data_IF_947554489824
#
_entry.id   IF_947554489824
#
_cell.length_a   1.000
_cell.length_b   1.000
_cell.length_c   1.000
_cell.angle_alpha   90.00
_cell.angle_beta   90.00
_cell.angle_gamma   90.00
#
_symmetry.space_group_name_H-M   'P 1'
#
loop_
_entity.id
_entity.type
_entity.pdbx_description
1 polymer ?
#
# COMPACT_ATOMS: atom_id res chain seq x y z
N UNK A 1 17.08 22.86 -52.51
CA UNK A 1 16.03 23.91 -52.33
C UNK A 1 15.15 24.12 -52.96
N UNK A 2 14.58 23.12 -53.68
CA UNK A 2 13.46 23.32 -54.31
C UNK A 2 12.54 22.15 -52.98
N UNK A 3 12.89 21.65 -52.24
CA UNK A 3 12.30 20.80 -51.58
C UNK A 3 12.45 21.41 -50.37
N UNK A 4 13.03 22.26 -49.76
CA UNK A 4 13.16 23.23 -48.73
C UNK A 4 11.54 23.84 -49.17
N UNK A 5 11.83 24.35 -50.17
CA UNK A 5 10.49 25.73 -50.23
C UNK A 5 9.19 24.62 -50.41
N UNK A 6 9.19 24.06 -50.83
CA UNK A 6 7.64 23.14 -51.20
C UNK A 6 7.63 22.22 -49.51
N UNK A 7 8.49 22.35 -48.59
CA UNK A 7 8.47 21.68 -47.09
C UNK A 7 7.40 22.45 -46.15
N UNK A 8 8.66 24.21 -46.75
CA UNK A 8 8.26 25.47 -45.97
C UNK A 8 7.30 25.29 -45.22
N UNK A 9 6.04 25.53 -46.49
CA UNK A 9 4.66 25.80 -45.64
C UNK A 9 4.00 24.66 -44.64
N UNK A 10 4.68 23.37 -44.61
CA UNK A 10 3.98 21.78 -44.17
C UNK A 10 5.20 22.62 -42.23
N UNK A 11 6.06 22.44 -42.92
CA UNK A 11 6.73 22.56 -41.56
C UNK A 11 6.63 24.13 -40.54
N UNK A 12 5.62 25.46 -41.46
CA UNK A 12 5.40 26.28 -40.67
C UNK A 12 4.14 25.97 -40.02
N UNK A 13 3.12 25.54 -40.71
CA UNK A 13 2.06 24.59 -39.89
C UNK A 13 2.17 24.37 -38.97
N UNK A 14 3.05 23.22 -39.00
CA UNK A 14 3.72 22.26 -37.99
C UNK A 14 4.10 23.14 -36.82
N UNK A 15 4.83 24.19 -36.93
CA UNK A 15 5.15 25.01 -36.00
C UNK A 15 4.14 25.75 -35.48
N UNK A 16 2.75 26.06 -36.37
CA UNK A 16 1.94 26.53 -35.59
C UNK A 16 0.94 25.91 -34.72
N UNK A 17 0.61 24.87 -34.80
CA UNK A 17 0.16 23.71 -34.12
C UNK A 17 0.88 22.99 -33.35
N UNK A 18 2.07 23.23 -33.42
CA UNK A 18 2.99 22.78 -31.99
C UNK A 18 2.61 23.58 -30.88
N UNK A 19 3.12 25.40 -31.11
CA UNK A 19 2.46 26.38 -30.61
C UNK A 19 1.57 26.46 -29.78
N UNK A 20 0.12 26.26 -30.81
CA UNK A 20 -1.40 25.97 -30.39
C UNK A 20 -1.52 24.57 -28.88
N UNK A 21 -0.73 23.33 -29.56
CA UNK A 21 -0.54 22.36 -28.77
C UNK A 21 0.40 22.40 -27.16
N UNK A 22 1.84 23.29 -27.17
CA UNK A 22 2.47 23.56 -25.98
C UNK A 22 3.26 24.95 -25.77
N UNK A 23 2.22 26.04 -26.66
CA UNK A 23 3.27 26.96 -25.94
C UNK A 23 2.66 27.88 -24.91
N UNK A 24 2.86 27.15 -24.27
CA UNK A 24 3.12 28.69 -22.60
C UNK A 24 4.32 27.17 -22.12
N UNK A 25 5.42 28.07 -21.16
CA UNK A 25 6.55 27.68 -20.69
C UNK A 25 5.84 26.99 -19.42
N UNK A 26 6.15 26.03 -18.88
CA UNK A 26 6.74 25.62 -17.37
C UNK A 26 6.83 23.50 -17.53
N UNK A 27 7.64 23.40 -17.47
CA UNK A 27 8.46 22.30 -17.05
C UNK A 27 7.46 20.63 -17.13
N UNK A 28 7.22 20.23 -18.79
CA UNK A 28 6.47 19.07 -19.12
C UNK A 28 7.91 18.47 -19.64
N UNK A 29 8.10 17.14 -18.85
CA UNK A 29 9.36 16.26 -19.24
C UNK A 29 9.24 16.17 -20.63
N UNK A 30 10.43 15.97 -21.30
CA UNK A 30 10.86 15.98 -22.74
C UNK A 30 10.26 13.93 -23.34
N UNK A 31 9.87 13.30 -21.82
CA UNK A 31 9.91 12.15 -22.31
C UNK A 31 8.64 11.60 -20.98
N UNK A 32 7.73 11.30 -21.52
CA UNK A 32 6.39 10.86 -20.30
C UNK A 32 6.57 9.50 -20.60
N UNK A 33 5.88 8.95 -18.88
CA UNK A 33 6.29 7.42 -18.68
C UNK A 33 5.22 6.44 -19.36
N UNK A 34 4.53 7.14 -20.29
CA UNK A 34 3.69 6.01 -21.36
C UNK A 34 4.82 5.48 -22.46
N UNK A 35 5.82 7.27 -22.96
CA UNK A 35 6.47 7.11 -23.87
C UNK A 35 7.64 5.83 -23.25
N UNK A 36 8.27 5.60 -21.95
CA UNK A 36 9.24 5.16 -21.21
C UNK A 36 8.65 3.51 -21.67
N UNK A 37 7.21 3.26 -21.03
CA UNK A 37 6.77 2.06 -21.27
C UNK A 37 6.44 1.35 -22.62
N UNK A 38 5.97 2.27 -23.52
CA UNK A 38 6.39 2.04 -25.12
C UNK A 38 7.39 2.15 -25.38
N UNK A 39 8.62 2.44 -25.31
CA UNK A 39 9.99 1.97 -25.56
C UNK A 39 10.32 0.69 -24.70
N UNK A 40 10.38 0.35 -23.98
CA UNK A 40 9.87 -1.01 -23.38
C UNK A 40 9.48 -2.14 -24.02
N UNK A 41 7.77 -1.97 -24.15
CA UNK A 41 7.56 -3.08 -25.14
C UNK A 41 7.72 -3.45 -26.48
N UNK A 42 8.35 -2.16 -27.06
CA UNK A 42 9.48 -2.29 -27.99
C UNK A 42 10.35 -3.02 -28.07
N UNK A 43 11.30 -3.03 -26.98
CA UNK A 43 12.48 -3.61 -26.83
C UNK A 43 12.42 -4.64 -26.57
N UNK A 44 11.23 -5.27 -25.52
CA UNK A 44 10.59 -6.36 -25.63
C UNK A 44 10.40 -7.64 -27.41
N UNK A 45 9.68 -6.94 -28.06
CA UNK A 45 9.51 -6.75 -29.44
C UNK A 45 10.45 -8.16 -30.37
N UNK A 46 11.75 -6.83 -30.05
CA UNK A 46 12.72 -6.84 -30.62
C UNK A 46 13.86 -7.40 -30.04
N UNK A 47 13.69 -8.01 -29.17
CA UNK A 47 14.53 -9.61 -28.82
C UNK A 47 15.50 -8.17 -27.25
N UNK A 48 15.69 -7.30 -27.27
CA UNK A 48 16.37 -6.34 -26.44
C UNK A 48 15.87 -6.29 -24.69
N UNK A 49 15.00 -6.90 -24.82
CA UNK A 49 14.55 -6.92 -23.20
C UNK A 49 13.74 -8.34 -23.32
N UNK A 50 13.94 -8.95 -22.20
CA UNK A 50 12.90 -10.24 -21.26
C UNK A 50 11.81 -9.67 -21.07
N UNK A 51 10.44 -10.12 -21.17
CA UNK A 51 8.86 -10.17 -20.42
C UNK A 51 9.32 -9.97 -19.04
N UNK A 52 10.14 -10.59 -18.21
CA UNK A 52 10.32 -10.29 -17.07
C UNK A 52 11.15 -8.95 -16.69
N UNK A 53 12.15 -8.67 -17.13
CA UNK A 53 12.60 -7.11 -16.97
C UNK A 53 11.66 -6.10 -17.48
N UNK A 54 10.54 -6.03 -18.63
CA UNK A 54 9.60 -5.58 -18.57
C UNK A 54 8.71 -5.47 -17.62
N UNK A 55 7.97 -6.73 -17.07
CA UNK A 55 7.39 -6.54 -16.09
C UNK A 55 7.90 -5.47 -15.07
N UNK A 56 8.74 -6.15 -14.53
CA UNK A 56 9.83 -4.97 -13.27
C UNK A 56 9.81 -3.87 -13.65
N UNK A 57 9.99 -3.14 -14.66
CA UNK A 57 9.66 -2.05 -15.01
C UNK A 57 9.12 -1.42 -14.96
N UNK A 58 7.80 -1.88 -15.76
CA UNK A 58 6.22 -1.36 -15.74
C UNK A 58 5.70 -0.90 -13.85
N UNK A 59 6.48 -2.29 -13.15
CA UNK A 59 5.68 -1.73 -11.83
C UNK A 59 6.41 -0.36 -11.16
N UNK A 60 7.79 -0.65 -11.16
CA UNK A 60 8.64 -0.12 -10.99
C UNK A 60 7.96 1.57 -11.08
N UNK A 61 7.95 1.73 -12.62
CA UNK A 61 7.30 2.96 -13.27
C UNK A 61 5.79 3.53 -12.31
N UNK A 62 5.05 2.65 -11.47
CA UNK A 62 3.49 2.64 -11.15
C UNK A 62 3.65 2.72 -9.38
N UNK A 63 4.76 1.63 -9.14
CA UNK A 63 5.53 2.48 -7.46
C UNK A 63 4.69 3.52 -6.23
N UNK A 64 5.17 4.68 -7.23
CA UNK A 64 4.26 5.96 -6.99
C UNK A 64 3.07 5.82 -6.53
N UNK A 65 2.17 5.26 -7.04
CA UNK A 65 0.35 5.39 -7.09
C UNK A 65 0.08 3.95 -6.61
N UNK A 66 0.94 2.76 -6.04
CA UNK A 66 0.21 1.96 -5.40
C UNK A 66 0.57 2.23 -3.92
N UNK A 67 -0.51 2.09 -3.32
CA UNK A 67 -0.53 2.82 -1.45
C UNK A 67 -0.31 1.58 -0.84
N UNK A 68 0.26 1.78 0.24
CA UNK A 68 0.66 0.79 1.57
C UNK A 68 -0.22 0.22 2.03
N UNK A 69 -1.25 0.76 1.90
CA UNK A 69 -3.01 0.00 2.23
C UNK A 69 -3.05 -1.24 1.41
N UNK A 70 -2.35 -1.16 -0.05
CA UNK A 70 -2.88 -2.18 -0.97
C UNK A 70 -1.65 -3.32 -0.69
N UNK A 71 -0.71 -3.02 0.66
CA UNK A 71 0.48 -4.04 -0.04
C UNK A 71 0.90 -4.59 1.65
N UNK A 72 -0.15 -3.80 2.70
CA UNK A 72 -0.23 -4.65 3.57
C UNK A 72 0.10 -5.60 4.40
N UNK A 73 -0.05 -6.22 5.32
CA UNK A 73 -0.56 -7.48 6.22
C UNK A 73 -1.35 -7.08 6.83
N UNK A 74 -3.01 -7.31 6.54
CA UNK A 74 -4.03 -6.14 7.30
C UNK A 74 -3.82 -6.71 8.80
N UNK A 75 -4.14 -5.70 10.03
CA UNK A 75 -4.21 -6.09 11.31
C UNK A 75 -4.90 -7.40 11.72
N UNK A 76 -6.04 -8.02 11.23
CA UNK A 76 -6.44 -9.46 11.86
C UNK A 76 -5.87 -10.51 11.61
N UNK A 77 -5.29 -10.11 10.43
CA UNK A 77 -4.27 -11.39 10.10
C UNK A 77 -3.02 -11.07 10.84
N UNK A 78 -2.20 -10.27 11.20
CA UNK A 78 -0.98 -10.14 11.75
C UNK A 78 -0.68 -11.17 13.02
N UNK A 79 0.31 -11.55 13.31
CA UNK A 79 0.56 -12.48 14.57
C UNK A 79 1.17 -12.05 15.11
N UNK A 80 0.81 -11.01 15.94
CA UNK A 80 0.96 -9.99 17.06
C UNK A 80 1.40 -10.51 18.84
N UNK A 81 2.25 -10.54 19.61
CA UNK A 81 2.20 -11.05 20.90
C UNK A 81 2.59 -9.78 22.15
N UNK A 82 1.69 -10.15 23.31
CA UNK A 82 1.57 -8.87 24.06
C UNK A 82 2.81 -9.08 24.98
N UNK A 83 3.57 -8.14 24.87
CA UNK A 83 5.11 -7.52 25.52
C UNK A 83 5.48 -7.86 26.80
N UNK A 84 4.55 -8.35 27.99
CA UNK A 84 4.45 -9.21 28.99
C UNK A 84 4.67 -10.69 29.20
N UNK A 85 4.65 -11.18 27.87
CA UNK A 85 4.57 -12.70 27.72
C UNK A 85 6.25 -13.33 27.89
N UNK A 86 6.27 -14.49 28.20
CA UNK A 86 7.59 -14.61 28.65
C UNK A 86 8.26 -15.75 27.26
N UNK A 87 9.56 -15.75 26.98
CA UNK A 87 10.17 -16.76 25.83
C UNK A 87 9.72 -18.20 26.44
N UNK A 88 9.42 -19.19 27.62
CA UNK A 88 8.62 -19.95 27.51
C UNK A 88 7.40 -20.12 27.40
N UNK A 89 6.52 -18.98 27.58
CA UNK A 89 4.94 -18.93 27.19
C UNK A 89 4.90 -19.11 25.44
N UNK A 90 5.85 -18.20 25.13
CA UNK A 90 5.87 -18.09 23.72
C UNK A 90 5.90 -19.34 23.13
N UNK A 91 7.16 -20.22 23.19
CA UNK A 91 7.30 -21.44 22.81
C UNK A 91 6.57 -22.31 23.33
N UNK A 92 5.77 -22.71 24.46
CA UNK A 92 4.72 -23.15 24.97
C UNK A 92 3.35 -22.94 23.75
N UNK A 93 2.93 -22.05 23.48
CA UNK A 93 1.87 -21.44 22.82
C UNK A 93 2.35 -21.64 21.23
N UNK A 94 2.95 -21.35 20.70
CA UNK A 94 3.30 -21.69 19.41
C UNK A 94 4.64 -22.41 18.89
N UNK A 95 4.76 -23.71 18.87
CA UNK A 95 5.18 -25.26 18.25
C UNK A 95 6.29 -24.75 17.29
N UNK A 96 6.10 -23.63 16.60
CA UNK A 96 6.78 -23.23 15.74
C UNK A 96 6.58 -21.65 15.29
N UNK A 97 7.70 -20.85 14.81
CA UNK A 97 7.50 -19.41 15.05
C UNK A 97 7.49 -19.14 13.53
N UNK A 98 6.76 -18.78 12.41
CA UNK A 98 6.41 -18.86 11.05
C UNK A 98 7.60 -17.67 10.96
N UNK A 99 7.62 -16.46 11.42
CA UNK A 99 7.95 -14.85 11.28
C UNK A 99 9.06 -14.66 11.95
N UNK A 100 9.92 -14.17 11.28
CA UNK A 100 11.23 -13.48 11.61
C UNK A 100 11.25 -12.36 11.92
N UNK A 101 9.88 -11.57 12.32
CA UNK A 101 9.62 -10.73 12.98
C UNK A 101 8.24 -10.80 13.30
N UNK A 102 8.40 -10.56 15.01
CA UNK A 102 6.60 -10.49 15.53
C UNK A 102 6.77 -9.17 15.85
N UNK A 103 5.77 -8.60 15.44
CA UNK A 103 5.00 -7.43 16.26
C UNK A 103 4.54 -7.54 18.01
N UNK A 104 4.86 -6.66 19.01
CA UNK A 104 4.70 -7.06 20.25
C UNK A 104 3.87 -5.64 20.28
N UNK A 105 2.61 -5.98 21.10
CA UNK A 105 1.94 -4.68 21.73
C UNK A 105 1.32 -4.56 23.66
N UNK A 106 0.86 -3.81 23.80
CA UNK A 106 0.68 -3.32 25.17
C UNK A 106 -0.57 -4.05 25.60
N UNK A 107 -1.49 -3.35 25.97
CA UNK A 107 -2.82 -3.47 26.69
C UNK A 107 -3.71 -4.47 25.30
N UNK A 108 -3.73 -3.46 24.09
CA UNK A 108 -4.67 -4.48 22.85
C UNK A 108 -3.31 -4.16 21.51
N UNK A 109 -4.19 -5.08 20.80
CA UNK A 109 -3.69 -5.46 19.88
C UNK A 109 -3.12 -4.22 19.04
N UNK A 110 -3.78 -3.30 19.24
CA UNK A 110 -4.20 -1.94 18.47
C UNK A 110 -2.76 -1.21 19.31
N UNK A 111 -2.41 -1.24 19.92
CA UNK A 111 -0.89 -0.62 20.84
C UNK A 111 0.20 -1.51 20.72
N UNK A 112 0.51 -1.30 19.12
CA UNK A 112 1.86 -1.91 18.85
C UNK A 112 2.81 -0.89 19.47
N UNK A 113 3.30 -1.88 20.35
CA UNK A 113 5.28 -0.90 20.49
C UNK A 113 6.30 -1.19 20.39
N UNK A 114 6.81 -1.95 19.42
CA UNK A 114 7.44 -2.54 18.86
C UNK A 114 7.36 -3.55 18.10
N UNK A 115 8.70 -4.64 18.21
CA UNK A 115 8.70 -5.70 17.15
C UNK A 115 10.18 -6.77 18.24
N UNK A 116 9.76 -7.96 18.09
CA UNK A 116 11.00 -8.89 18.58
C UNK A 116 11.35 -9.95 17.42
N UNK A 117 12.77 -10.33 17.49
CA UNK A 117 13.21 -11.24 16.81
C UNK A 117 13.14 -12.65 16.82
N UNK A 118 12.52 -13.33 16.25
CA UNK A 118 12.43 -14.55 16.19
C UNK A 118 13.76 -15.29 16.60
N UNK A 119 14.94 -14.96 16.29
CA UNK A 119 16.17 -15.38 16.35
C UNK A 119 16.53 -14.84 18.19
N UNK A 120 16.20 -13.98 18.33
CA UNK A 120 16.47 -13.54 19.87
C UNK A 120 15.36 -14.55 20.94
N UNK A 121 14.13 -14.53 20.80
CA UNK A 121 13.26 -15.09 21.00
C UNK A 121 14.52 -17.02 21.50
N UNK A 122 14.44 -17.58 20.40
CA UNK A 122 15.09 -19.06 20.32
C UNK A 122 16.49 -18.77 20.94
N UNK A 123 17.07 -17.68 20.72
CA UNK A 123 18.72 -17.97 21.53
C UNK A 123 18.50 -17.42 23.36
N UNK A 124 17.50 -16.69 23.52
CA UNK A 124 17.21 -16.87 24.91
C UNK A 124 16.56 -18.03 25.78
N UNK A 125 16.12 -19.21 25.01
CA UNK A 125 15.77 -20.46 25.33
C UNK A 125 17.10 -21.56 24.94
N UNK A 126 17.82 -21.01 24.13
CA UNK A 126 18.80 -21.65 24.04
C UNK A 126 20.23 -21.79 25.15
N UNK A 127 19.92 -20.12 25.88
CA UNK A 127 20.42 -20.06 27.13
C UNK A 127 19.73 -20.15 28.08
N UNK A 128 18.34 -20.60 28.41
CA UNK A 128 17.97 -21.20 29.65
C UNK A 128 17.33 -19.86 30.27
N UNK A 129 17.70 -18.89 29.28
CA UNK A 129 16.79 -17.45 29.71
C UNK A 129 15.01 -17.70 29.49
N UNK A 130 14.28 -18.41 30.27
CA UNK A 130 12.79 -18.86 29.97
C UNK A 130 12.07 -17.82 29.89
N UNK A 131 12.30 -16.78 31.33
CA UNK A 131 11.60 -16.31 32.29
C UNK A 131 11.86 -14.45 31.88
N UNK A 132 12.85 -14.70 30.72
CA UNK A 132 13.04 -13.34 29.70
C UNK A 132 11.31 -12.88 29.07
N UNK A 133 11.06 -11.78 29.50
CA UNK A 133 9.93 -11.06 28.85
C UNK A 133 9.95 -10.71 27.01
N UNK A 134 8.89 -10.75 26.28
CA UNK A 134 8.91 -9.79 25.04
C UNK A 134 9.32 -8.43 25.24
N UNK A 135 9.08 -8.33 26.24
CA UNK A 135 9.43 -6.52 26.44
C UNK A 135 10.96 -6.44 26.53
N UNK A 136 11.79 -7.20 27.27
CA UNK A 136 13.05 -6.85 27.14
C UNK A 136 14.10 -7.31 26.16
N UNK A 137 13.15 -7.74 24.60
CA UNK A 137 13.99 -8.31 23.59
C UNK A 137 13.49 -6.84 22.42
N UNK A 138 12.22 -6.40 23.19
CA UNK A 138 11.90 -5.06 21.97
C UNK A 138 12.91 -4.15 21.19
N UNK A 139 12.53 -3.96 20.07
CA UNK A 139 13.08 -3.16 19.28
C UNK A 139 12.17 -2.22 18.81
N UNK A 140 12.45 -1.20 18.32
CA UNK A 140 11.36 0.13 18.32
C UNK A 140 10.83 -0.26 16.19
N UNK A 141 9.70 -0.28 16.06
CA UNK A 141 9.25 -0.14 14.78
C UNK A 141 9.07 1.10 14.79
N UNK A 142 9.06 1.23 13.48
CA UNK A 142 8.72 2.68 12.54
C UNK A 142 7.82 2.59 12.48
N UNK A 143 6.58 3.62 12.34
CA UNK A 143 5.88 4.38 11.76
C UNK A 143 5.14 4.53 10.11
N UNK A 144 4.51 3.93 9.10
CA UNK A 144 4.19 4.92 7.73
C UNK A 144 2.50 4.88 7.82
N UNK A 145 1.87 6.20 7.32
CA UNK A 145 0.75 6.03 7.10
C UNK A 145 0.51 5.04 6.05
N UNK A 146 -0.55 4.00 6.12
CA UNK A 146 -2.12 3.62 4.91
C UNK A 146 -2.13 4.39 3.79
N UNK A 147 -1.98 5.79 3.67
CA UNK A 147 -1.65 6.49 2.27
C UNK A 147 -0.39 6.35 1.88
N UNK A 148 0.56 6.42 2.64
CA UNK A 148 1.88 6.51 1.81
C UNK A 148 2.10 5.40 0.44
N UNK A 149 2.76 5.86 -0.42
CA UNK A 149 3.19 5.09 -1.56
C UNK A 149 3.79 3.83 -1.31
N UNK A 150 4.17 3.03 -1.93
CA UNK A 150 5.03 1.40 -1.61
C UNK A 150 6.78 2.40 -2.27
N UNK A 151 6.39 3.34 -3.07
CA UNK A 151 8.02 3.93 -3.04
C UNK A 151 8.76 4.72 -1.97
N UNK A 152 7.34 5.22 -1.11
CA UNK A 152 8.35 5.99 -0.27
C UNK A 152 8.56 5.03 0.66
N UNK A 153 7.58 4.30 1.14
CA UNK A 153 8.01 3.28 1.95
C UNK A 153 9.25 2.42 1.75
N UNK A 154 9.61 1.65 0.62
CA UNK A 154 11.02 1.02 0.14
C UNK A 154 12.17 2.36 0.62
N UNK A 155 11.72 3.54 0.32
CA UNK A 155 12.58 4.41 0.57
C UNK A 155 12.94 4.39 2.19
N UNK A 156 11.89 4.55 2.87
CA UNK A 156 12.17 4.66 4.40
C UNK A 156 12.85 2.96 5.34
N UNK A 157 12.55 1.98 4.37
CA UNK A 157 13.47 1.33 4.84
C UNK A 157 14.56 1.13 4.56
N UNK A 158 14.97 1.83 3.31
CA UNK A 158 16.64 1.27 2.86
C UNK A 158 16.86 2.34 3.86
N UNK A 159 16.43 3.84 3.90
CA UNK A 159 17.06 4.69 4.84
C UNK A 159 17.62 3.91 6.17
N UNK A 160 16.46 3.83 6.90
CA UNK A 160 16.63 3.12 8.50
C UNK A 160 17.40 2.03 8.52
N UNK A 161 17.63 1.17 7.26
CA UNK A 161 17.95 -0.04 7.24
C UNK A 161 17.26 -0.91 8.25
N UNK A 162 15.83 -1.20 8.34
CA UNK A 162 14.84 -1.52 8.66
C UNK A 162 13.74 -2.44 7.77
N UNK A 163 13.23 -3.58 8.49
CA UNK A 163 12.41 -4.10 7.35
C UNK A 163 11.07 -4.51 7.48
N UNK A 164 10.58 -4.12 8.54
CA UNK A 164 9.11 -4.09 9.28
C UNK A 164 8.85 -2.51 9.65
N UNK A 165 7.55 -2.20 9.16
CA UNK A 165 7.11 -1.12 10.34
C UNK A 165 5.62 -1.40 10.14
N UNK A 166 5.13 -0.35 11.24
CA UNK A 166 3.69 -0.55 11.65
C UNK A 166 2.93 0.76 10.85
N UNK A 167 1.73 0.07 10.27
CA UNK A 167 1.01 0.77 9.53
C UNK A 167 -0.33 1.40 10.01
N UNK A 168 -0.51 2.78 9.94
CA UNK A 168 -1.14 3.79 10.78
C UNK A 168 -2.67 4.33 9.61
N UNK A 169 -3.58 4.11 10.58
CA UNK A 169 -4.96 4.63 9.79
C UNK A 169 -4.99 6.13 10.08
N UNK A 170 -6.38 6.77 9.91
CA UNK A 170 -5.96 8.37 9.75
C UNK A 170 -6.34 8.82 11.09
N UNK A 171 -6.81 7.84 12.14
CA UNK A 171 -6.97 8.21 13.63
C UNK A 171 -5.92 7.52 14.40
N UNK A 172 -4.61 7.01 14.10
CA UNK A 172 -3.76 6.67 14.41
C UNK A 172 -3.49 5.52 15.34
N UNK A 173 -4.92 4.37 14.87
CA UNK A 173 -4.63 2.93 14.38
C UNK A 173 -4.07 2.21 14.15
N UNK A 174 -3.61 0.62 14.70
CA UNK A 174 -2.92 -0.34 13.72
C UNK A 174 -3.85 -0.50 12.63
N UNK A 175 -3.18 -0.26 11.43
CA UNK A 175 -4.36 -0.86 10.21
C UNK A 175 -3.29 -1.73 9.77
N UNK A 176 -2.23 -2.55 10.19
CA UNK A 176 -1.47 -3.74 9.81
C UNK A 176 0.14 -3.26 9.72
N UNK A 177 0.91 -4.19 9.40
CA UNK A 177 2.50 -3.83 9.27
C UNK A 177 2.47 -3.78 7.66
N UNK A 178 3.74 -3.46 7.49
CA UNK A 178 4.42 -3.79 6.20
C UNK A 178 5.94 -4.09 6.59
N UNK A 179 6.15 -4.99 5.21
CA UNK A 179 7.76 -5.54 5.40
C UNK A 179 8.27 -5.31 3.98
N UNK A 180 9.97 -4.84 4.18
CA UNK A 180 10.41 -4.88 3.21
C UNK A 180 10.40 -6.03 1.94
N UNK A 181 9.93 -6.98 2.46
CA UNK A 181 9.95 -8.06 1.74
C UNK A 181 8.70 -7.98 0.32
N UNK A 182 7.27 -7.62 1.34
CA UNK A 182 6.08 -7.06 0.75
C UNK A 182 6.12 -5.52 -0.35
N UNK A 183 6.77 -4.52 -0.51
CA UNK A 183 7.45 -3.71 -1.20
C UNK A 183 8.38 -4.22 -2.21
N UNK A 184 8.82 -4.80 -1.89
CA UNK A 184 9.97 -5.51 -3.16
C UNK A 184 9.10 -6.26 -4.08
N UNK A 185 8.56 -7.43 -2.96
CA UNK A 185 7.48 -8.24 -3.98
C UNK A 185 6.55 -7.07 -5.25
N UNK A 186 5.93 -6.14 -4.32
CA UNK A 186 5.46 -5.39 -5.61
C UNK A 186 6.26 -4.34 -6.46
N UNK A 187 7.10 -4.20 -6.11
CA UNK A 187 8.60 -4.04 -7.43
C UNK A 187 8.50 -4.78 -8.24
N UNK A 188 8.37 -6.13 -8.04
CA UNK A 188 8.98 -7.20 -8.77
C UNK A 188 7.75 -7.70 -9.51
N UNK A 189 6.72 -7.11 -9.15
CA UNK A 189 5.84 -8.06 -9.53
C UNK A 189 5.60 -9.75 -9.87
N UNK A 190 6.09 -10.21 -8.97
CA UNK A 190 6.01 -11.64 -8.74
C UNK A 190 5.82 -11.96 -7.32
N UNK A 191 4.50 -13.39 -6.95
CA UNK A 191 4.91 -13.28 -5.91
C UNK A 191 5.94 -14.28 -5.32
N UNK A 192 7.23 -13.53 -4.06
CA UNK A 192 8.15 -14.82 -3.97
C UNK A 192 7.90 -15.93 -3.27
N UNK A 193 7.36 -16.59 -3.82
CA UNK A 193 6.85 -18.09 -3.31
C UNK A 193 8.59 -18.72 -2.85
N UNK A 194 8.96 -18.89 -1.57
CA UNK A 194 9.83 -19.37 -0.90
C UNK A 194 9.23 -20.77 -0.41
N UNK A 195 9.94 -21.55 -0.22
CA UNK A 195 9.77 -22.81 -0.23
C UNK A 195 9.09 -23.49 1.24
N UNK A 196 8.38 -22.13 2.18
CA UNK A 196 8.15 -22.54 3.20
C UNK A 196 6.58 -21.79 3.49
N UNK A 197 5.83 -21.17 1.96
CA UNK A 197 4.94 -20.40 2.22
C UNK A 197 3.94 -20.35 2.81
N UNK A 198 3.07 -20.11 4.07
CA UNK A 198 2.06 -19.69 4.23
C UNK A 198 1.26 -18.41 4.16
N UNK A 199 2.38 -17.60 3.74
CA UNK A 199 2.43 -16.39 3.72
C UNK A 199 1.06 -15.56 2.70
N UNK A 200 0.99 -16.49 1.36
CA UNK A 200 0.04 -16.21 0.42
C UNK A 200 -1.46 -16.27 0.55
N UNK A 201 -1.80 -16.74 1.89
CA UNK A 201 -2.95 -16.59 2.09
C UNK A 201 -3.22 -15.89 3.27
N UNK A 202 -2.64 -14.96 3.82
CA UNK A 202 -3.00 -14.09 4.91
C UNK A 202 -3.94 -12.75 3.84
N UNK A 203 -3.35 -12.32 3.37
CA UNK A 203 -4.40 -11.31 2.81
C UNK A 203 -5.54 -11.65 2.29
N UNK A 204 -5.96 -13.16 1.60
CA UNK A 204 -6.90 -13.57 1.25
C UNK A 204 -7.60 -14.33 2.60
N UNK A 205 -7.19 -14.24 3.74
CA UNK A 205 -7.68 -14.93 4.41
C UNK A 205 -8.31 -13.73 5.17
N UNK A 206 -7.67 -12.38 5.14
CA UNK A 206 -8.11 -11.21 5.53
C UNK A 206 -9.72 -10.80 4.97
N UNK A 207 -9.26 -10.77 3.50
CA UNK A 207 -10.56 -10.88 2.95
C UNK A 207 -11.86 -12.00 2.77
N UNK A 208 -11.61 -12.81 3.26
CA UNK A 208 -12.16 -13.78 3.59
C UNK A 208 -13.43 -13.29 4.68
N UNK A 209 -12.28 -12.78 6.24
CA UNK A 209 -12.77 -12.38 6.68
C UNK A 209 -13.64 -11.50 7.46
N UNK A 210 -13.09 -10.00 6.44
CA UNK A 210 -14.04 -8.86 6.34
C UNK A 210 -15.18 -9.44 5.40
N UNK A 211 -15.35 -10.09 4.37
CA UNK A 211 -16.55 -11.04 3.69
C UNK A 211 -17.23 -11.49 4.50
N UNK A 212 -16.79 -12.37 5.48
CA UNK A 212 -17.63 -12.72 6.35
C UNK A 212 -17.95 -11.98 7.42
N UNK A 213 -17.79 -11.11 7.82
CA UNK A 213 -18.40 -10.13 8.71
C UNK A 213 -19.19 -9.25 8.09
N UNK A 214 -19.38 -8.69 7.00
CA UNK A 214 -19.85 -7.87 5.80
C UNK A 214 -21.64 -8.53 6.41
N UNK A 215 -21.56 -9.98 5.61
CA UNK A 215 -22.88 -11.30 5.64
C UNK A 215 -23.02 -10.83 6.99
N UNK A 216 -22.32 -11.42 8.16
CA UNK A 216 -23.46 -11.34 9.46
C UNK A 216 -23.99 -10.08 9.62
N UNK A 217 -23.05 -8.43 9.51
CA UNK A 217 -23.86 -7.47 9.57
C UNK A 217 -24.78 -7.25 8.66
N UNK A 218 -24.96 -7.52 7.33
CA UNK A 218 -25.87 -7.60 6.33
C UNK A 218 -27.05 -8.33 7.29
N UNK A 219 -27.36 -9.64 7.55
CA UNK A 219 -28.01 -10.01 7.96
C UNK A 219 -28.75 -9.80 9.41
N UNK A 220 -28.24 -8.75 10.39
CA UNK A 220 -28.39 -8.26 11.66
C UNK A 220 -29.53 -6.77 11.11
N UNK A 221 -28.88 -6.27 9.88
CA UNK A 221 -29.68 -5.22 9.38
C UNK A 221 -31.33 -5.85 8.44
N UNK A 222 -30.81 -6.99 8.09
CA UNK A 222 -32.25 -7.44 7.17
C UNK A 222 -32.91 -7.72 8.65
N UNK A 223 -32.60 -8.44 9.60
CA UNK A 223 -33.20 -9.24 10.81
C UNK A 223 -34.39 -7.87 11.61
N UNK A 224 -34.11 -6.38 11.52
CA UNK A 224 -34.16 -5.93 12.31
C UNK A 224 -34.83 -4.23 11.72
N UNK A 225 -35.35 -4.22 11.18
CA UNK A 225 -36.40 -3.14 10.39
C UNK A 225 -36.77 -1.71 11.13
N UNK A 226 -36.35 -1.91 12.28
CA UNK A 226 -36.39 -0.38 12.95
C UNK A 226 -35.47 0.30 13.39
N UNK A 227 -34.36 0.98 12.46
CA UNK A 227 -33.41 1.73 12.21
C UNK A 227 -33.83 2.61 11.50
N UNK A 228 -34.02 4.25 11.33
CA UNK A 228 -34.42 4.71 10.37
C UNK A 228 -33.30 4.44 8.99
N UNK A 229 -33.80 4.58 8.09
CA UNK A 229 -32.57 4.81 6.94
C UNK A 229 -32.56 5.99 6.75
N UNK A 230 -31.32 7.04 7.20
CA UNK A 230 -30.95 7.99 6.58
C UNK A 230 -31.76 8.47 5.31
N UNK A 231 -32.35 9.16 5.25
CA UNK A 231 -32.67 9.78 3.94
C UNK A 231 -31.65 10.66 3.50
N UNK A 232 -31.31 10.47 1.99
CA UNK A 232 -30.64 11.13 1.18
C UNK A 232 -31.21 12.57 0.51
N UNK A 233 -30.60 14.05 0.78
CA UNK A 233 -31.18 15.05 0.78
C UNK A 233 -31.45 15.28 -0.24
N UNK A 234 -32.87 15.32 -0.54
CA UNK A 234 -33.39 16.05 -1.59
C UNK A 234 -33.08 17.25 -2.12
N UNK A 235 -33.02 17.27 -3.26
CA UNK A 235 -32.54 18.30 -4.50
C UNK A 235 -33.84 19.13 -4.57
N UNK A 236 -33.61 20.41 -3.75
CA UNK A 236 -34.67 21.22 -4.21
C UNK A 236 -35.08 22.03 -6.10
N UNK A 237 -35.78 21.75 -6.54
CA UNK A 237 -35.85 22.37 -7.90
C UNK A 237 -35.88 23.99 -7.81
N UNK A 238 -35.08 24.55 -8.49
CA UNK A 238 -35.01 26.24 -8.56
C UNK A 238 -36.25 26.27 -9.89
N UNK A 239 -37.25 27.91 -8.98
CA UNK A 239 -38.26 27.79 -9.45
C UNK A 239 -38.16 29.45 -8.89
N UNK A 240 -37.98 30.12 -9.81
CA UNK A 240 -38.48 31.98 -9.82
C UNK A 240 -39.78 32.12 -10.36
N UNK A 241 -40.53 33.47 -9.95
CA UNK A 241 -40.57 34.37 -10.56
C UNK A 241 -41.04 35.79 -9.66
N UNK A 242 -40.24 36.96 -9.58
CA UNK A 242 -40.70 38.01 -9.20
C UNK A 242 -42.47 38.41 -9.64
N UNK A 243 -43.15 39.55 -8.96
CA UNK A 243 -43.02 41.02 -9.37
C UNK A 243 -42.82 41.95 -8.66
N UNK A 244 -42.16 43.22 -9.04
CA UNK A 244 -42.33 44.52 -9.65
C UNK A 244 -43.61 44.99 -8.33
N UNK A 245 -43.67 46.03 -7.68
CA UNK A 245 -42.68 47.59 -7.79
C UNK A 245 -43.31 48.43 -6.50
N UNK A 246 -43.40 49.82 -6.41
CA UNK A 246 -42.33 50.90 -6.81
C UNK A 246 -42.15 51.77 -5.40
N UNK A 247 -40.82 52.73 -6.13
CA UNK A 247 -40.54 54.03 -5.67
C UNK A 247 -41.04 54.41 -4.49
N UNK A 248 -40.11 54.98 -3.63
CA UNK A 248 -39.84 56.74 -3.23
C UNK A 248 -38.44 56.42 -2.89
#
# INVERSE_FOLDING_TARGET
>A
RFLVFLLFPLVWLLEQFTKLLGGNGSHAPTVSRAEIEAMARIGVSEGSLLERENRVLRNLLQLNRVHVHDVMTPRPVVLAMQEGTTVQEVVEKHATLPYSRLPIYGESTDDVTGYVLRHDILMCLAQDKDSKTLKSLKRDIFVIPESATVALALDEFVQRKEHISLVIDEYGGTAGILTLEDAIETMLGIEITDESDVVADLRKMAEERYARQQQVLNAVTTTNPGLPTEEEPSEEPTGSPAPETPTE
#
